data_IF_106124843189
#
_entry.id   IF_106124843189
#
_cell.length_a   1.000
_cell.length_b   1.000
_cell.length_c   1.000
_cell.angle_alpha   90.00
_cell.angle_beta   90.00
_cell.angle_gamma   90.00
#
_symmetry.space_group_name_H-M   'P 1'
#
loop_
_entity.id
_entity.type
_entity.pdbx_description
1 polymer ?
#
# COMPACT_ATOMS: atom_id res chain seq x y z
N UNK A 1 -0.21 1.40 -15.00
CA UNK A 1 0.74 1.90 -14.56
C UNK A 1 1.82 0.85 -14.03
N UNK A 2 3.09 0.94 -14.41
CA UNK A 2 3.66 -0.23 -14.26
C UNK A 2 4.34 -0.51 -12.49
N UNK A 3 4.45 -1.80 -12.08
CA UNK A 3 5.13 -2.08 -10.78
C UNK A 3 6.44 -1.68 -10.89
N UNK A 4 6.93 -0.94 -10.64
CA UNK A 4 8.19 -0.60 -10.38
C UNK A 4 9.02 -1.71 -9.34
N UNK A 5 10.57 -2.19 -9.33
CA UNK A 5 11.24 -3.34 -8.90
C UNK A 5 11.21 -3.02 -7.06
N UNK A 6 10.77 -1.87 -6.88
CA UNK A 6 11.07 -1.87 -5.54
C UNK A 6 9.47 -2.21 -4.79
N UNK A 7 8.48 -2.23 -5.62
CA UNK A 7 7.03 -2.65 -5.17
C UNK A 7 6.94 -3.81 -5.06
N UNK A 8 7.63 -4.55 -4.10
CA UNK A 8 7.50 -5.76 -3.64
C UNK A 8 6.32 -5.71 -2.93
N UNK A 9 5.76 -7.54 -2.99
CA UNK A 9 4.30 -7.86 -2.37
C UNK A 9 3.67 -7.62 -1.21
N UNK A 10 5.00 -7.37 -0.35
CA UNK A 10 5.02 -7.41 0.89
C UNK A 10 4.59 -5.90 1.54
N UNK A 11 5.02 -5.38 0.96
CA UNK A 11 4.73 -3.59 0.88
C UNK A 11 3.31 -3.71 0.72
N UNK A 12 2.81 -4.19 -0.16
CA UNK A 12 1.39 -3.76 -0.12
C UNK A 12 0.52 -4.86 0.81
N UNK A 13 0.81 -6.39 1.53
CA UNK A 13 0.19 -7.12 2.41
C UNK A 13 0.44 -6.06 3.14
N UNK A 14 1.23 -5.21 3.81
CA UNK A 14 1.56 -4.42 5.08
C UNK A 14 0.17 -3.20 4.86
N UNK A 15 0.34 -2.74 2.94
CA UNK A 15 -1.15 -1.51 3.66
C UNK A 15 -2.25 -2.62 3.36
N UNK A 16 -2.61 -3.74 3.32
CA UNK A 16 -3.95 -3.75 3.75
C UNK A 16 -3.97 -4.20 4.91
N UNK A 17 -3.07 -4.78 5.45
CA UNK A 17 -3.22 -4.59 7.60
C UNK A 17 -3.43 -3.67 7.63
N UNK A 18 -2.52 -2.37 7.45
CA UNK A 18 -2.70 -0.91 7.89
C UNK A 18 -3.96 -0.37 7.98
N UNK A 19 -4.68 -0.95 7.12
CA UNK A 19 -5.97 -0.70 6.49
C UNK A 19 -7.14 -0.92 6.99
N UNK A 20 -6.96 -2.70 6.92
CA UNK A 20 -7.92 -2.76 7.89
C UNK A 20 -7.77 -2.66 9.56
N UNK A 21 -6.73 -2.39 9.67
CA UNK A 21 -6.50 -2.19 11.18
C UNK A 21 -7.09 -0.95 11.95
N UNK A 22 -7.33 0.12 10.69
CA UNK A 22 -8.22 1.52 10.66
C UNK A 22 -7.39 3.03 11.83
N UNK A 23 -6.00 2.43 12.26
CA UNK A 23 -5.02 2.94 12.97
C UNK A 23 -4.78 4.69 12.28
N UNK A 24 -4.70 4.47 10.74
CA UNK A 24 -4.60 5.45 10.21
C UNK A 24 -5.57 5.85 9.08
N UNK A 25 -5.44 6.60 8.11
CA UNK A 25 -6.31 6.65 6.33
C UNK A 25 -4.91 6.20 6.04
N UNK A 26 -5.24 5.84 4.53
CA UNK A 26 -4.53 5.88 3.87
C UNK A 26 -3.66 7.14 2.68
N UNK A 27 -3.98 8.17 3.26
CA UNK A 27 -3.06 9.25 2.78
C UNK A 27 -1.81 9.80 4.12
N UNK A 28 -1.97 9.06 5.01
CA UNK A 28 -1.13 9.56 6.28
C UNK A 28 -0.15 7.77 6.45
N UNK A 29 -0.69 6.70 5.25
CA UNK A 29 0.40 5.28 5.58
C UNK A 29 1.53 5.39 5.26
N UNK A 30 2.49 6.56 4.22
CA UNK A 30 3.63 6.78 4.12
C UNK A 30 4.80 7.03 5.53
N UNK A 31 4.27 7.56 6.47
CA UNK A 31 5.45 7.45 7.33
C UNK A 31 5.37 5.55 7.90
N UNK A 32 4.10 5.04 8.16
CA UNK A 32 4.10 3.98 8.50
C UNK A 32 4.94 2.55 7.77
N UNK A 33 4.65 2.84 5.76
CA UNK A 33 5.64 2.31 5.22
C UNK A 33 7.39 2.48 5.53
N UNK A 34 7.44 3.91 5.57
CA UNK A 34 9.10 4.41 5.69
C UNK A 34 9.40 3.70 7.20
N UNK A 35 9.10 3.46 8.56
CA UNK A 35 8.95 3.26 9.53
C UNK A 35 9.48 1.41 9.56
N UNK A 36 8.26 1.08 8.95
CA UNK A 36 8.27 -0.63 8.62
C UNK A 36 9.46 -1.01 7.73
N UNK A 37 9.98 -0.61 6.71
CA UNK A 37 10.36 -0.57 5.47
C UNK A 37 11.80 0.54 4.94
N UNK A 38 12.89 0.31 6.25
CA UNK A 38 13.46 1.43 6.04
C UNK A 38 14.01 1.51 5.09
N UNK A 39 14.67 0.63 3.87
CA UNK A 39 15.22 0.58 2.73
C UNK A 39 14.36 1.59 1.55
N UNK A 40 13.40 1.95 2.18
CA UNK A 40 12.09 2.86 1.38
C UNK A 40 12.64 4.33 1.19
N UNK A 41 13.14 5.03 0.31
CA UNK A 41 12.88 6.75 0.41
C UNK A 41 11.49 7.06 0.26
N UNK A 42 11.64 8.02 0.66
CA UNK A 42 10.18 8.91 1.06
C UNK A 42 9.59 9.06 -0.28
N UNK A 43 10.27 9.17 -1.63
CA UNK A 43 9.81 8.99 -2.48
C UNK A 43 9.03 7.52 -3.15
N UNK A 44 10.15 6.62 -2.81
CA UNK A 44 9.80 5.57 -3.22
C UNK A 44 8.46 4.68 -2.34
N UNK A 45 8.35 5.31 -1.22
CA UNK A 45 7.01 4.74 0.04
C UNK A 45 6.25 5.82 -0.83
N UNK A 46 6.18 7.04 -1.39
CA UNK A 46 5.05 7.86 -2.30
C UNK A 46 4.80 7.02 -3.17
N UNK A 47 5.55 6.04 -4.14
CA UNK A 47 5.35 5.35 -5.17
C UNK A 47 4.52 4.08 -5.17
N UNK A 48 4.90 3.30 -3.74
CA UNK A 48 4.26 2.00 -3.16
C UNK A 48 3.10 2.15 -3.25
N UNK A 49 2.87 3.21 -1.83
CA UNK A 49 1.39 4.13 -1.65
C UNK A 49 0.73 4.10 -2.74
N UNK A 50 1.03 4.80 -3.26
CA UNK A 50 -0.11 5.66 -4.88
C UNK A 50 -0.30 4.23 -5.70
N UNK A 51 0.52 2.89 -5.97
CA UNK A 51 0.04 2.10 -6.87
C UNK A 51 -0.62 1.18 -5.70
N UNK A 52 -0.47 0.63 -4.77
CA UNK A 52 -1.86 0.07 -3.62
C UNK A 52 -2.77 0.22 -3.94
N UNK A 53 -3.26 1.93 -3.73
CA UNK A 53 -4.16 2.63 -3.71
C UNK A 53 -4.85 2.50 -5.01
N UNK A 54 -4.56 2.51 -6.52
CA UNK A 54 -4.50 2.17 -7.57
C UNK A 54 -4.95 0.76 -7.51
N UNK A 55 -4.18 0.21 -7.10
CA UNK A 55 -4.73 -1.99 -7.70
C UNK A 55 -5.32 -2.04 -6.34
N UNK A 56 -5.48 -1.59 -5.60
CA UNK A 56 -6.37 -2.49 -4.44
C UNK A 56 -7.44 -3.02 -4.86
N UNK A 57 -8.49 -2.54 -5.45
CA UNK A 57 -9.91 -3.21 -6.10
C UNK A 57 -9.39 -4.28 -6.95
N UNK A 58 -8.12 -4.35 -7.27
CA UNK A 58 -7.71 -5.92 -8.13
C UNK A 58 -7.56 -7.32 -7.39
N UNK A 59 -6.88 -6.58 -6.12
CA UNK A 59 -6.34 -7.51 -5.29
C UNK A 59 -7.98 -8.14 -4.06
N UNK A 60 -8.57 -6.95 -4.48
CA UNK A 60 -9.98 -7.17 -3.43
C UNK A 60 -11.07 -6.91 -4.19
N UNK A 61 -11.49 -8.14 -4.87
CA UNK A 61 -12.22 -7.75 -5.51
C UNK A 61 -13.39 -7.65 -4.59
N UNK A 62 -14.59 -6.82 -4.44
CA UNK A 62 -15.86 -6.65 -3.75
C UNK A 62 -16.57 -7.61 -3.94
N UNK A 63 -17.22 -9.35 -3.62
CA UNK A 63 -18.07 -9.66 -4.26
C UNK A 63 -19.19 -9.25 -4.12
N UNK A 64 -19.76 -8.95 -5.87
CA UNK A 64 -21.01 -8.62 -6.30
C UNK A 64 -21.97 -8.56 -5.55
N UNK A 65 -22.31 -7.49 -4.93
CA UNK A 65 -24.07 -7.82 -3.81
C UNK A 65 -24.68 -8.61 -4.48
N UNK A 66 -24.98 -9.64 -4.28
CA UNK A 66 -26.43 -10.29 -4.15
C UNK A 66 -27.33 -9.91 -3.86
#
# INVERSE_FOLDING_TARGET
MERQEFIEDEHLEYLDLLRESGVTNMFGARPYLMGEYPELTKNEAGQVLQYWMRTFSERHPQPEAA
#
